data_IF_036150594583
#
_entry.id   IF_036150594583
#
_cell.length_a   1.000
_cell.length_b   1.000
_cell.length_c   1.000
_cell.angle_alpha   90.00
_cell.angle_beta   90.00
_cell.angle_gamma   90.00
#
_symmetry.space_group_name_H-M   'P 1'
#
loop_
_entity.id
_entity.type
_entity.pdbx_description
1 polymer ?
#
# COMPACT_ATOMS: atom_id res chain seq x y z
N UNK A 1 -29.71 61.31 14.20
CA UNK A 1 -27.78 61.16 14.49
C UNK A 1 -27.98 60.12 13.32
N UNK A 2 -28.44 60.22 11.87
CA UNK A 2 -26.69 60.72 10.96
C UNK A 2 -25.64 60.48 10.87
N UNK A 3 -25.45 59.40 9.92
CA UNK A 3 -23.93 59.34 9.79
C UNK A 3 -23.42 60.60 9.15
N UNK A 4 -21.87 60.25 9.06
CA UNK A 4 -21.41 60.15 7.69
C UNK A 4 -20.47 58.80 7.17
N UNK A 5 -20.50 58.12 6.17
CA UNK A 5 -19.76 58.58 4.70
C UNK A 5 -18.35 58.00 4.41
N UNK A 6 -18.50 56.70 3.49
CA UNK A 6 -17.50 56.20 2.80
C UNK A 6 -16.48 57.27 2.42
N UNK A 7 -14.99 56.86 2.73
CA UNK A 7 -13.58 56.21 1.81
C UNK A 7 -12.70 55.53 1.99
N UNK A 8 -11.97 54.77 0.97
CA UNK A 8 -11.62 54.90 0.53
C UNK A 8 -10.26 54.65 0.14
N UNK A 9 -9.36 53.85 0.46
CA UNK A 9 -8.09 53.37 -0.09
C UNK A 9 -7.88 52.09 -0.71
N UNK A 10 -8.13 52.65 -1.95
CA UNK A 10 -7.74 51.43 -2.75
C UNK A 10 -6.32 51.43 -3.24
N UNK A 11 -5.42 50.74 -2.94
CA UNK A 11 -3.65 50.10 -2.88
C UNK A 11 -4.08 49.55 -4.07
N UNK A 12 -3.31 50.86 -5.20
CA UNK A 12 -2.93 50.01 -6.58
C UNK A 12 -1.62 49.80 -6.91
N UNK A 13 -1.64 47.76 -6.74
CA UNK A 13 -0.55 47.24 -6.82
C UNK A 13 -0.58 47.07 -8.32
N UNK A 14 0.22 47.71 -8.97
CA UNK A 14 0.40 47.87 -10.61
C UNK A 14 0.96 46.27 -10.59
N UNK A 15 0.01 45.62 -11.71
CA UNK A 15 0.03 44.57 -12.81
C UNK A 15 1.55 44.89 -13.64
N UNK A 16 2.73 44.01 -13.76
CA UNK A 16 3.97 43.91 -14.52
C UNK A 16 3.36 42.51 -14.68
N UNK A 17 2.85 42.48 -15.86
CA UNK A 17 2.64 41.50 -16.76
C UNK A 17 4.28 40.70 -17.29
N UNK A 18 4.34 39.48 -16.57
CA UNK A 18 5.47 38.79 -16.42
C UNK A 18 4.78 37.21 -17.22
N UNK A 19 4.22 36.98 -18.13
CA UNK A 19 3.67 35.45 -18.94
C UNK A 19 5.18 34.91 -18.71
N UNK A 20 5.10 34.10 -17.46
CA UNK A 20 6.13 33.06 -17.68
C UNK A 20 5.67 31.63 -17.09
N UNK A 21 4.57 31.08 -17.74
CA UNK A 21 4.18 30.11 -18.12
C UNK A 21 5.07 29.44 -17.69
N UNK A 22 5.07 28.78 -16.12
CA UNK A 22 5.38 27.77 -15.58
C UNK A 22 4.79 26.79 -15.64
N UNK A 23 4.68 25.63 -16.60
CA UNK A 23 4.04 24.41 -16.57
C UNK A 23 4.19 23.81 -15.22
N UNK A 24 3.23 23.49 -14.60
CA UNK A 24 2.70 22.55 -13.68
C UNK A 24 3.30 21.18 -14.00
N UNK A 25 4.24 20.87 -14.61
CA UNK A 25 4.59 19.67 -14.62
C UNK A 25 4.73 18.62 -14.11
N UNK A 26 3.37 18.27 -13.49
CA UNK A 26 3.35 16.92 -12.59
C UNK A 26 4.58 15.90 -12.88
N UNK A 27 5.54 16.13 -12.47
CA UNK A 27 6.75 15.67 -12.52
C UNK A 27 6.21 14.18 -11.59
N UNK A 28 5.44 13.58 -12.09
CA UNK A 28 5.94 12.29 -11.19
C UNK A 28 7.10 11.26 -11.61
N UNK A 29 8.38 11.86 -10.64
CA UNK A 29 9.92 11.35 -11.07
C UNK A 29 9.60 10.28 -10.53
N UNK A 30 9.96 9.61 -11.83
CA UNK A 30 10.49 7.98 -11.65
C UNK A 30 11.64 8.07 -11.08
N UNK A 31 11.98 8.25 -10.13
CA UNK A 31 13.48 8.07 -9.47
C UNK A 31 13.95 6.42 -10.37
N UNK A 32 14.70 6.59 -10.94
CA UNK A 32 15.34 5.93 -11.82
C UNK A 32 16.75 5.52 -10.52
N UNK A 33 16.37 5.08 -9.47
CA UNK A 33 17.50 4.69 -8.25
C UNK A 33 18.62 3.62 -9.27
N UNK A 34 19.21 4.14 -9.46
CA UNK A 34 20.78 3.03 -9.25
C UNK A 34 20.17 1.87 -9.42
N UNK A 35 20.55 1.01 -10.82
CA UNK A 35 19.93 0.17 -11.53
C UNK A 35 20.31 -1.40 -10.41
N UNK A 36 19.38 -1.79 -9.41
CA UNK A 36 19.40 -2.59 -8.73
C UNK A 36 19.55 -4.12 -9.04
N UNK A 37 20.43 -4.88 -8.89
CA UNK A 37 20.91 -5.92 -9.42
C UNK A 37 19.79 -7.04 -8.83
N UNK A 38 18.23 -7.20 -8.89
CA UNK A 38 17.48 -7.97 -7.77
C UNK A 38 18.17 -9.06 -8.33
N UNK A 39 18.49 -9.73 -9.65
CA UNK A 39 19.25 -10.91 -9.45
C UNK A 39 19.37 -11.59 -8.65
N UNK A 40 20.48 -11.31 -7.96
CA UNK A 40 21.04 -11.68 -6.59
C UNK A 40 20.47 -12.04 -5.23
N UNK A 41 20.11 -13.24 -4.76
CA UNK A 41 19.29 -13.69 -3.37
C UNK A 41 20.27 -12.54 -2.02
N UNK A 42 21.41 -12.29 -2.10
CA UNK A 42 22.18 -11.49 -0.81
C UNK A 42 21.53 -10.29 -0.96
N UNK A 43 21.55 -10.03 -2.05
CA UNK A 43 21.01 -8.10 -2.63
C UNK A 43 19.46 -8.12 -2.27
N UNK A 44 18.67 -8.95 -2.34
CA UNK A 44 17.54 -9.11 -2.34
C UNK A 44 16.79 -8.97 -0.79
N UNK A 45 17.56 -9.95 0.16
CA UNK A 45 17.35 -10.44 1.49
C UNK A 45 18.01 -9.41 2.07
N UNK A 46 19.06 -8.91 2.00
CA UNK A 46 19.21 -7.28 2.51
C UNK A 46 18.93 -6.12 2.11
N UNK A 47 18.12 -5.91 1.13
CA UNK A 47 16.95 -4.59 1.12
C UNK A 47 15.71 -5.04 1.94
N UNK A 48 15.23 -6.27 1.79
CA UNK A 48 14.39 -6.78 3.21
C UNK A 48 14.39 -6.47 4.25
N UNK A 49 15.37 -7.24 4.64
CA UNK A 49 15.94 -6.97 6.41
C UNK A 49 15.38 -5.13 6.50
N UNK A 50 16.44 -4.27 5.97
CA UNK A 50 16.41 -2.92 6.06
C UNK A 50 15.15 -2.57 5.91
N UNK A 51 14.27 -2.94 4.83
CA UNK A 51 12.95 -2.27 5.04
C UNK A 51 12.06 -3.25 5.85
N UNK A 52 12.28 -3.97 6.59
CA UNK A 52 11.88 -4.33 7.54
C UNK A 52 12.13 -3.81 9.03
N UNK A 53 13.88 -3.44 9.14
CA UNK A 53 13.73 -2.31 10.40
C UNK A 53 13.59 -1.23 10.09
N UNK A 54 13.04 -0.62 8.34
CA UNK A 54 12.68 0.68 8.86
C UNK A 54 11.19 0.74 9.00
N UNK A 55 10.33 0.12 9.11
CA UNK A 55 9.19 -0.40 9.39
C UNK A 55 8.88 -0.94 10.46
N UNK A 56 9.95 -1.29 11.23
CA UNK A 56 9.34 -1.57 12.86
C UNK A 56 8.74 -2.91 12.71
N UNK A 57 9.44 -4.21 11.75
CA UNK A 57 8.76 -5.58 11.67
C UNK A 57 9.60 -6.65 12.29
N UNK A 58 10.79 -5.94 13.17
CA UNK A 58 11.79 -6.95 13.78
C UNK A 58 12.25 -7.75 12.94
N UNK A 59 12.66 -7.62 11.37
CA UNK A 59 13.12 -8.18 10.79
C UNK A 59 11.99 -9.25 10.14
N UNK A 60 11.13 -9.23 10.50
CA UNK A 60 10.51 -10.15 9.61
C UNK A 60 10.03 -9.79 8.35
N UNK A 61 9.72 -11.11 7.31
CA UNK A 61 9.45 -10.93 6.03
C UNK A 61 8.19 -9.69 6.09
N UNK A 62 8.43 -8.36 5.29
CA UNK A 62 7.53 -7.51 4.39
C UNK A 62 6.47 -8.02 3.80
N UNK A 63 5.13 -7.40 4.01
CA UNK A 63 3.96 -7.43 3.94
C UNK A 63 4.22 -7.35 2.15
N UNK A 64 3.71 -7.77 0.90
CA UNK A 64 3.44 -7.41 -0.32
C UNK A 64 2.61 -6.59 -0.88
N UNK A 65 1.89 -6.19 0.29
CA UNK A 65 0.89 -4.69 0.27
C UNK A 65 2.08 -3.76 0.60
N UNK A 66 2.68 -3.67 2.00
CA UNK A 66 3.63 -2.80 2.23
C UNK A 66 4.82 -2.50 0.80
N UNK A 67 5.34 -3.52 0.33
CA UNK A 67 6.38 -3.37 -0.73
C UNK A 67 5.88 -2.40 -1.68
N UNK A 68 4.57 -2.80 -2.32
CA UNK A 68 3.68 -1.94 -3.30
C UNK A 68 3.95 -0.52 -2.90
N UNK A 69 3.38 -0.60 -1.46
CA UNK A 69 2.94 1.20 -1.32
C UNK A 69 4.15 1.86 -1.46
N UNK A 70 5.61 1.33 -1.16
CA UNK A 70 6.78 1.63 -1.12
C UNK A 70 7.42 1.91 -2.24
N UNK A 71 6.57 1.82 -3.77
CA UNK A 71 7.06 1.76 -4.72
C UNK A 71 8.15 0.39 -4.87
N UNK A 72 8.60 -0.59 -4.10
CA UNK A 72 9.04 -1.97 -4.41
C UNK A 72 8.89 -2.46 -5.43
N UNK A 73 8.41 -2.03 -6.11
CA UNK A 73 7.50 -3.35 -6.86
C UNK A 73 7.95 -4.16 -8.12
N UNK A 74 8.89 -3.46 -8.32
CA UNK A 74 10.63 -4.32 -8.72
C UNK A 74 10.78 -5.65 -8.57
N UNK A 75 11.06 -5.49 -7.32
CA UNK A 75 11.34 -6.09 -6.20
C UNK A 75 10.60 -7.22 -5.96
N UNK A 76 9.86 -6.80 -5.99
CA UNK A 76 8.22 -7.65 -5.70
C UNK A 76 8.18 -8.62 -7.19
N UNK A 77 8.23 -8.44 -7.98
CA UNK A 77 8.31 -9.08 -9.35
C UNK A 77 9.62 -10.08 -9.31
N UNK A 78 10.63 -9.53 -9.32
CA UNK A 78 12.68 -10.55 -9.04
C UNK A 78 12.40 -11.26 -7.82
N UNK A 79 11.56 -11.00 -7.08
CA UNK A 79 10.94 -12.19 -5.81
C UNK A 79 10.09 -13.29 -6.73
N UNK A 80 8.97 -12.84 -6.97
CA UNK A 80 8.17 -14.03 -7.80
C UNK A 80 8.70 -15.01 -9.10
N UNK A 81 9.21 -14.35 -9.50
CA UNK A 81 10.07 -14.67 -11.26
C UNK A 81 11.37 -15.67 -11.10
N UNK A 82 12.19 -14.79 -9.87
CA UNK A 82 13.74 -15.33 -10.02
C UNK A 82 14.07 -16.16 -9.00
N UNK A 83 13.34 -16.13 -7.61
CA UNK A 83 14.14 -16.59 -6.41
C UNK A 83 12.78 -17.43 -5.89
N UNK A 84 11.81 -17.81 -6.77
CA UNK A 84 10.71 -18.89 -5.85
C UNK A 84 9.38 -18.62 -5.20
N UNK A 85 9.65 -17.31 -5.32
CA UNK A 85 8.38 -16.52 -4.41
C UNK A 85 8.73 -16.37 -2.90
N UNK A 86 7.89 -15.49 -2.58
CA UNK A 86 7.62 -14.58 -1.53
C UNK A 86 7.68 -15.63 -0.47
N UNK A 87 6.67 -17.07 -0.49
CA UNK A 87 7.00 -17.43 0.53
C UNK A 87 8.57 -18.59 1.05
N UNK A 88 9.24 -18.98 -0.49
CA UNK A 88 10.79 -19.08 -0.08
C UNK A 88 11.43 -18.58 0.20
N UNK A 89 11.53 -16.82 -0.21
CA UNK A 89 12.13 -16.05 0.52
C UNK A 89 11.91 -15.38 1.93
N UNK A 90 10.81 -15.61 2.20
CA UNK A 90 10.03 -15.36 4.06
C UNK A 90 10.73 -16.72 4.58
N UNK A 91 10.61 -18.05 4.41
CA UNK A 91 11.58 -19.04 4.89
C UNK A 91 12.94 -18.72 5.08
N UNK A 92 13.77 -18.46 4.09
CA UNK A 92 15.31 -17.78 3.91
C UNK A 92 15.70 -17.18 4.66
N UNK A 93 14.58 -15.46 5.09
CA UNK A 93 14.46 -14.73 6.39
C UNK A 93 14.00 -15.25 7.76
N UNK A 94 13.83 -16.36 7.86
CA UNK A 94 13.59 -16.84 9.03
C UNK A 94 12.00 -17.28 9.63
N UNK A 95 11.17 -16.48 8.49
CA UNK A 95 9.91 -16.70 9.24
C UNK A 95 9.45 -17.93 8.57
N UNK A 96 8.78 -18.84 9.34
CA UNK A 96 8.31 -20.10 9.09
C UNK A 96 6.77 -20.08 9.19
N UNK A 97 5.95 -20.99 8.18
CA UNK A 97 4.60 -20.71 8.81
C UNK A 97 3.75 -22.09 9.88
N UNK A 98 3.44 -21.54 10.76
CA UNK A 98 3.16 -22.54 11.82
C UNK A 98 1.95 -23.52 11.16
N UNK A 99 1.87 -24.24 10.49
CA UNK A 99 1.09 -25.36 10.37
C UNK A 99 -0.08 -25.39 10.84
N UNK A 100 -0.31 -25.49 12.16
CA UNK A 100 -1.50 -25.84 12.50
C UNK A 100 -2.53 -24.26 13.17
N UNK A 101 -2.09 -23.11 12.79
CA UNK A 101 -2.31 -22.00 12.85
C UNK A 101 -3.00 -21.89 11.15
N UNK A 102 -2.08 -22.17 10.51
CA UNK A 102 -2.66 -22.01 9.29
C UNK A 102 -4.08 -23.35 9.10
N UNK A 103 -3.96 -24.41 8.97
CA UNK A 103 -4.91 -25.48 9.25
C UNK A 103 -6.40 -24.77 10.03
N UNK A 104 -6.26 -24.16 11.46
CA UNK A 104 -7.21 -23.59 12.34
C UNK A 104 -7.56 -22.71 11.07
N UNK A 105 -7.33 -21.42 10.87
CA UNK A 105 -7.76 -20.52 9.57
C UNK A 105 -8.69 -20.56 8.62
N UNK A 106 -8.02 -21.95 7.50
CA UNK A 106 -9.04 -22.96 6.58
C UNK A 106 -10.09 -23.17 7.44
N UNK A 107 -10.26 -23.91 8.73
CA UNK A 107 -11.78 -24.58 9.25
C UNK A 107 -12.11 -23.19 9.70
N UNK A 108 -11.96 -22.56 10.04
CA UNK A 108 -12.73 -20.60 10.38
C UNK A 108 -13.32 -20.41 9.26
N UNK A 109 -12.28 -19.98 8.49
CA UNK A 109 -12.74 -19.67 7.09
C UNK A 109 -14.22 -20.47 6.43
N UNK A 110 -14.17 -21.62 6.36
CA UNK A 110 -14.99 -23.28 5.91
C UNK A 110 -16.42 -22.57 6.90
N UNK A 111 -15.95 -22.57 8.27
CA UNK A 111 -17.57 -22.28 9.50
C UNK A 111 -17.99 -21.66 8.76
N UNK A 112 -16.99 -19.86 9.09
CA UNK A 112 -17.76 -18.55 8.67
C UNK A 112 -18.44 -18.98 7.62
N UNK A 113 -18.32 -19.29 6.33
CA UNK A 113 -19.00 -19.80 4.75
C UNK A 113 -20.32 -20.21 5.26
N UNK A 114 -20.25 -21.67 5.73
CA UNK A 114 -21.52 -22.27 5.97
C UNK A 114 -22.24 -21.38 6.64
N UNK A 115 -21.98 -20.63 7.85
CA UNK A 115 -22.96 -19.75 9.24
C UNK A 115 -23.42 -19.22 7.62
N UNK A 116 -22.82 -18.14 7.27
CA UNK A 116 -23.26 -17.25 6.32
C UNK A 116 -24.42 -17.38 5.62
N UNK A 117 -23.58 -18.52 4.60
CA UNK A 117 -24.82 -18.84 3.45
C UNK A 117 -26.63 -20.28 4.79
N UNK A 118 -26.42 -20.08 5.86
CA UNK A 118 -27.37 -20.36 6.60
C UNK A 118 -28.16 -19.34 7.12
N UNK A 119 -27.77 -18.50 7.59
CA UNK A 119 -28.54 -17.15 7.79
C UNK A 119 -29.24 -16.75 6.24
N UNK A 120 -28.49 -16.30 5.24
CA UNK A 120 -28.95 -16.21 3.78
C UNK A 120 -30.47 -17.37 4.16
N UNK A 121 -29.92 -18.32 3.80
CA UNK A 121 -31.64 -19.49 3.91
C UNK A 121 -32.67 -18.92 4.81
N UNK A 122 -32.32 -18.37 6.03
CA UNK A 122 -33.20 -18.04 6.86
C UNK A 122 -33.76 -17.06 6.82
N UNK A 123 -32.84 -15.90 6.11
CA UNK A 123 -33.58 -14.50 5.66
C UNK A 123 -34.63 -14.92 4.87
N UNK A 124 -34.28 -15.71 3.44
CA UNK A 124 -34.96 -16.16 2.44
C UNK A 124 -36.46 -16.76 3.00
N UNK A 125 -36.01 -17.34 3.71
CA UNK A 125 -37.87 -18.43 4.36
C UNK A 125 -38.37 -17.32 4.77
N UNK A 126 -37.70 -16.30 5.63
CA UNK A 126 -38.34 -15.39 6.65
C UNK A 126 -39.36 -14.54 5.61
N UNK A 127 -38.93 -13.96 4.53
CA UNK A 127 -39.50 -13.68 3.20
C UNK A 127 -41.19 -13.82 2.96
N UNK A 128 -41.01 -15.16 2.98
CA UNK A 128 -42.15 -16.05 1.76
C UNK A 128 -43.19 -16.24 3.23
N UNK A 129 -43.20 -16.20 4.14
CA UNK A 129 -44.35 -16.47 5.29
C UNK A 129 -45.07 -15.05 6.51
N UNK A 130 -44.53 -13.99 5.57
CA UNK A 130 -45.30 -13.04 6.01
C UNK A 130 -46.68 -12.33 5.13
#
# INVERSE_FOLDING_TARGET
MLGPHLQGLFVKLKLLSGTSSYTLQSQSCIFHSKADNWNDLGTVLKKLRNISRENGLEGKMPDTKLLKTLGYGSLLQSIRKNHGGVVEVATKMGTHKNHKIVALHKKNIARTKRRKKRQEQLNQHKFYFN
#
